data_IF_218481699526
#
_entry.id   IF_218481699526
#
_cell.length_a   1.000
_cell.length_b   1.000
_cell.length_c   1.000
_cell.angle_alpha   90.00
_cell.angle_beta   90.00
_cell.angle_gamma   90.00
#
_symmetry.space_group_name_H-M   'P 1'
#
loop_
_entity.id
_entity.type
_entity.pdbx_description
1 polymer ?
#
# COMPACT_ATOMS: atom_id res chain seq x y z
N UNK A 1 -15.89 -6.36 31.60
CA UNK A 1 -15.45 -5.25 32.20
C UNK A 1 -14.32 -5.27 32.71
N UNK A 2 -12.78 -5.30 32.36
CA UNK A 2 -12.49 -4.06 31.61
C UNK A 2 -11.38 -4.57 30.24
N UNK A 3 -11.87 -4.08 29.08
CA UNK A 3 -10.87 -4.70 27.85
C UNK A 3 -10.12 -3.49 28.10
N UNK A 4 -8.57 -3.78 28.22
CA UNK A 4 -7.89 -3.29 28.58
C UNK A 4 -6.78 -2.83 26.57
N UNK A 5 -7.05 -1.47 26.76
CA UNK A 5 -6.88 -1.01 25.23
C UNK A 5 -5.36 -1.24 25.15
N UNK A 6 -5.70 -2.10 23.64
CA UNK A 6 -4.10 -1.89 22.86
C UNK A 6 -3.70 -0.70 22.45
N UNK A 7 -3.59 0.34 22.77
CA UNK A 7 -3.13 1.23 22.50
C UNK A 7 -1.69 1.38 22.65
N UNK A 8 -0.92 0.77 23.07
CA UNK A 8 0.30 1.13 23.23
C UNK A 8 1.12 0.08 22.48
N UNK A 9 1.37 -0.40 21.13
CA UNK A 9 1.93 -1.13 20.74
C UNK A 9 2.47 -0.02 19.16
N UNK A 10 1.78 0.97 18.93
CA UNK A 10 1.45 1.54 17.53
C UNK A 10 2.31 3.04 17.97
N UNK A 11 3.12 3.32 18.92
CA UNK A 11 3.46 4.94 19.49
C UNK A 11 4.63 5.18 18.48
N UNK A 12 4.64 4.80 17.33
CA UNK A 12 5.62 5.62 16.39
C UNK A 12 5.22 4.94 14.78
N UNK A 13 4.23 4.80 14.51
CA UNK A 13 3.96 4.26 13.04
C UNK A 13 2.47 5.52 12.66
N UNK A 14 2.95 5.66 11.78
CA UNK A 14 2.07 6.77 11.21
C UNK A 14 0.81 6.16 10.00
N UNK A 15 -0.35 6.62 10.11
CA UNK A 15 -1.20 6.60 9.09
C UNK A 15 -0.85 8.19 8.25
N UNK A 16 -0.32 7.12 6.83
CA UNK A 16 -0.08 9.03 5.84
C UNK A 16 -1.57 9.64 5.24
N UNK A 17 -2.59 9.38 6.20
CA UNK A 17 -4.45 9.82 5.95
C UNK A 17 -4.83 10.19 6.78
N UNK A 18 -4.31 9.92 8.07
CA UNK A 18 -5.06 10.60 9.38
C UNK A 18 -3.46 11.19 10.05
N UNK A 19 -4.06 12.72 10.15
CA UNK A 19 -3.14 13.38 10.92
C UNK A 19 -3.54 12.94 12.37
N UNK A 20 -3.88 12.90 13.04
CA UNK A 20 -3.68 12.49 14.60
C UNK A 20 -2.64 11.25 14.68
N UNK A 21 -2.40 10.62 14.08
CA UNK A 21 -1.22 9.87 13.80
C UNK A 21 0.57 10.09 13.62
N UNK A 22 0.36 11.89 13.49
CA UNK A 22 1.36 12.76 12.99
C UNK A 22 2.29 13.05 13.97
N UNK A 23 3.56 12.55 14.34
CA UNK A 23 4.42 12.90 15.26
C UNK A 23 4.69 14.33 15.80
N UNK A 24 4.56 15.51 16.71
CA UNK A 24 4.91 16.24 16.96
C UNK A 24 5.66 17.56 16.08
N UNK A 25 6.94 16.53 15.34
CA UNK A 25 7.73 17.24 14.87
C UNK A 25 7.20 17.19 13.19
N UNK A 26 6.50 16.29 12.65
CA UNK A 26 5.85 16.72 11.88
C UNK A 26 4.87 17.77 11.17
N UNK A 27 4.16 17.52 12.66
CA UNK A 27 2.90 18.41 12.66
C UNK A 27 3.20 20.30 13.07
N UNK A 28 4.58 20.00 13.69
CA UNK A 28 5.11 21.50 13.85
C UNK A 28 5.56 21.78 12.59
N UNK A 29 6.68 21.24 11.68
CA UNK A 29 6.59 21.57 10.35
C UNK A 29 5.56 21.78 9.19
N UNK A 30 4.52 21.27 9.36
CA UNK A 30 3.68 21.37 8.79
C UNK A 30 2.69 22.74 9.15
N UNK A 31 2.45 23.02 10.44
CA UNK A 31 2.11 24.05 11.33
C UNK A 31 2.73 25.28 10.63
N UNK A 32 3.78 25.22 10.85
CA UNK A 32 5.13 26.32 10.18
C UNK A 32 4.54 26.86 8.66
N UNK A 33 4.52 25.74 7.84
CA UNK A 33 3.60 26.20 6.68
C UNK A 33 1.93 26.29 6.27
N UNK A 34 1.31 26.55 7.15
CA UNK A 34 -0.23 26.62 6.86
C UNK A 34 -0.28 27.01 5.37
N UNK A 35 -0.06 28.44 5.82
CA UNK A 35 -0.53 29.06 5.01
C UNK A 35 0.10 29.32 3.03
N UNK A 36 1.00 28.61 2.87
CA UNK A 36 1.37 28.37 1.78
C UNK A 36 1.40 26.60 1.33
N UNK A 37 0.89 26.49 2.36
CA UNK A 37 -0.35 25.08 1.89
C UNK A 37 -1.99 25.23 1.31
N UNK A 38 -2.24 26.00 1.81
CA UNK A 38 -3.09 26.86 1.91
C UNK A 38 -3.91 27.59 0.34
N UNK A 39 -2.76 28.04 0.21
CA UNK A 39 -2.95 28.70 -0.74
C UNK A 39 -2.47 28.78 -2.34
N UNK A 40 -0.99 27.51 -1.97
CA UNK A 40 -1.17 26.66 -3.28
C UNK A 40 -2.54 25.92 -3.65
N UNK A 41 -2.99 25.58 -2.78
CA UNK A 41 -3.88 23.73 -2.64
C UNK A 41 -5.43 25.17 -3.42
N UNK A 42 -6.01 26.01 -2.50
CA UNK A 42 -7.20 26.92 -3.27
C UNK A 42 -6.42 27.63 -4.35
N UNK A 43 -5.30 28.04 -4.84
CA UNK A 43 -4.73 28.24 -6.37
C UNK A 43 -4.96 27.28 -7.60
N UNK A 44 -4.62 26.32 -6.88
CA UNK A 44 -4.63 25.09 -8.32
C UNK A 44 -5.92 24.42 -7.82
N UNK A 45 -6.86 24.30 -7.25
CA UNK A 45 -8.40 24.16 -7.12
C UNK A 45 -9.02 24.94 -8.30
N UNK A 46 -8.64 26.36 -7.72
CA UNK A 46 -9.51 27.54 -8.79
C UNK A 46 -9.15 27.41 -10.46
N UNK A 47 -7.36 27.22 -10.54
CA UNK A 47 -7.18 27.17 -12.19
C UNK A 47 -7.60 25.81 -12.69
N UNK A 48 -7.80 24.11 -11.76
CA UNK A 48 -8.11 23.34 -12.45
C UNK A 48 -9.37 23.90 -12.91
N UNK A 49 -10.50 24.29 -12.27
CA UNK A 49 -11.97 24.27 -12.83
C UNK A 49 -12.13 25.50 -13.55
N UNK A 50 -11.56 26.22 -13.27
CA UNK A 50 -11.43 27.53 -14.59
C UNK A 50 -10.77 27.05 -16.16
N UNK A 51 -10.00 25.81 -15.94
CA UNK A 51 -9.26 25.19 -17.07
C UNK A 51 -10.62 23.99 -17.71
N UNK A 52 -11.37 23.66 -16.98
CA UNK A 52 -12.67 22.37 -16.96
C UNK A 52 -13.61 23.42 -17.70
N UNK A 53 -13.82 24.47 -17.24
CA UNK A 53 -14.65 25.38 -17.68
C UNK A 53 -14.36 26.26 -18.76
N UNK A 54 -13.05 25.71 -19.65
CA UNK A 54 -12.78 26.65 -20.91
C UNK A 54 -12.76 25.55 -21.61
N UNK A 55 -12.40 26.28 -23.39
CA UNK A 55 -12.49 25.65 -24.23
C UNK A 55 -10.97 24.71 -24.23
N UNK A 56 -10.42 24.45 -23.20
CA UNK A 56 -9.21 23.47 -23.13
C UNK A 56 -8.28 24.53 -24.53
N UNK A 57 -7.67 25.52 -25.01
CA UNK A 57 -7.16 25.79 -25.99
C UNK A 57 -6.33 26.60 -25.27
N UNK A 58 -5.94 27.34 -23.94
CA UNK A 58 -5.49 27.86 -23.12
C UNK A 58 -4.40 26.95 -22.84
N UNK A 59 -2.90 26.94 -22.15
CA UNK A 59 -1.87 26.26 -21.19
C UNK A 59 -2.79 26.96 -20.01
N UNK A 60 -2.21 25.71 -19.17
CA UNK A 60 -2.36 25.60 -17.76
C UNK A 60 -1.39 27.27 -17.50
N UNK A 61 -2.59 27.82 -16.51
CA UNK A 61 -1.87 28.95 -15.68
C UNK A 61 -0.71 28.41 -14.55
N UNK A 62 0.18 28.81 -14.40
CA UNK A 62 1.65 29.09 -13.35
C UNK A 62 0.89 29.06 -11.96
N UNK A 63 0.63 28.00 -10.92
CA UNK A 63 0.75 28.70 -9.80
C UNK A 63 1.80 29.29 -9.01
N UNK A 64 1.55 30.91 -8.64
CA UNK A 64 2.61 31.38 -8.30
C UNK A 64 2.87 30.42 -6.79
N UNK A 65 2.89 29.84 -5.95
CA UNK A 65 3.26 29.48 -4.99
C UNK A 65 4.26 28.03 -5.45
N UNK A 66 4.13 27.45 -6.83
CA UNK A 66 4.33 26.10 -7.11
C UNK A 66 6.02 25.58 -6.43
N UNK A 67 7.04 27.11 -6.96
CA UNK A 67 8.37 26.68 -6.29
C UNK A 67 8.10 26.32 -4.83
N UNK A 68 8.10 27.15 -4.07
CA UNK A 68 7.93 27.19 -2.50
C UNK A 68 7.18 25.81 -2.11
N UNK A 69 5.84 25.66 -2.87
CA UNK A 69 5.37 24.21 -2.09
C UNK A 69 6.35 23.00 -2.72
N UNK A 70 7.07 22.78 -3.51
CA UNK A 70 7.79 22.03 -4.06
C UNK A 70 8.80 21.81 -2.98
N UNK A 71 9.46 23.33 -3.11
CA UNK A 71 10.24 22.92 -2.04
C UNK A 71 9.79 22.38 -0.37
N UNK A 72 8.42 22.95 -0.35
CA UNK A 72 8.02 22.46 1.45
C UNK A 72 8.10 20.79 0.88
N UNK A 73 7.68 20.06 -0.34
CA UNK A 73 7.15 18.54 -0.43
C UNK A 73 8.71 17.67 0.15
N UNK A 74 9.81 18.19 -0.94
CA UNK A 74 11.05 17.94 -0.51
C UNK A 74 11.42 18.15 0.88
N UNK A 75 11.32 19.20 1.40
CA UNK A 75 11.75 18.95 3.05
C UNK A 75 10.93 17.86 4.00
N UNK A 76 9.47 17.62 3.32
CA UNK A 76 8.91 17.03 4.36
C UNK A 76 9.48 15.20 3.86
N UNK A 77 9.42 15.13 2.94
CA UNK A 77 10.41 14.58 2.07
C UNK A 77 11.71 13.55 3.16
N UNK A 78 12.49 14.60 3.48
CA UNK A 78 13.16 14.64 4.77
C UNK A 78 12.96 13.81 5.86
N UNK A 79 11.94 14.28 6.06
CA UNK A 79 11.25 14.06 7.59
C UNK A 79 10.68 12.47 7.30
N UNK A 80 9.97 12.56 6.31
CA UNK A 80 9.71 10.68 6.14
C UNK A 80 10.17 9.78 6.30
N UNK A 81 11.64 10.22 5.55
CA UNK A 81 12.44 9.42 5.64
C UNK A 81 13.05 8.86 6.64
N UNK A 82 12.86 9.09 7.71
CA UNK A 82 13.08 8.51 9.39
C UNK A 82 12.00 7.77 9.99
N UNK A 83 10.96 7.99 8.63
CA UNK A 83 9.45 7.49 9.99
C UNK A 83 9.36 5.87 9.31
N UNK A 84 8.35 5.36 10.00
CA UNK A 84 7.55 4.58 9.36
C UNK A 84 6.30 4.70 9.33
N UNK A 85 5.56 4.17 8.17
CA UNK A 85 4.23 4.49 8.16
C UNK A 85 3.88 3.13 8.33
N UNK A 86 2.16 3.24 8.66
CA UNK A 86 1.42 1.83 8.14
C UNK A 86 0.95 1.61 6.73
N UNK A 87 1.24 0.03 6.08
CA UNK A 87 0.82 -0.40 4.51
C UNK A 87 0.02 -1.31 4.79
N UNK A 88 -0.46 -1.74 3.17
CA UNK A 88 -0.86 -2.99 3.48
C UNK A 88 -0.66 -3.84 2.62
N UNK A 89 -0.38 -4.91 2.77
CA UNK A 89 -0.44 -6.20 1.57
C UNK A 89 -1.29 -7.22 1.36
N UNK A 90 -2.00 -7.13 0.23
CA UNK A 90 -2.89 -7.90 -0.24
C UNK A 90 -2.82 -9.56 -0.65
N UNK A 91 -2.45 -10.65 -0.55
CA UNK A 91 -2.56 -12.01 -0.72
C UNK A 91 -3.13 -13.38 -0.79
N UNK A 92 -3.14 -13.71 -1.46
CA UNK A 92 -3.68 -15.58 -1.20
C UNK A 92 -2.59 -16.18 -0.46
N UNK A 93 -2.75 -16.41 0.89
CA UNK A 93 -1.93 -17.82 1.62
C UNK A 93 -1.99 -18.78 2.08
N UNK A 94 -1.59 -19.90 2.25
CA UNK A 94 -2.04 -20.54 3.25
C UNK A 94 -1.81 -20.72 4.57
N UNK A 95 -2.49 -21.40 5.51
CA UNK A 95 -2.27 -21.47 6.84
C UNK A 95 -0.62 -21.52 7.12
N UNK A 96 -0.03 -22.26 6.28
CA UNK A 96 1.29 -22.52 6.57
C UNK A 96 1.85 -21.71 6.35
N UNK A 97 2.06 -21.03 5.21
CA UNK A 97 2.55 -20.23 4.82
C UNK A 97 2.40 -18.64 5.66
N UNK A 98 1.50 -18.54 6.35
CA UNK A 98 0.84 -17.14 7.25
C UNK A 98 1.47 -17.65 9.05
N UNK A 99 1.99 -19.26 8.88
CA UNK A 99 3.10 -19.34 10.64
C UNK A 99 3.89 -18.97 10.01
N UNK A 100 5.05 -19.13 9.04
CA UNK A 100 5.88 -18.96 8.32
C UNK A 100 6.37 -17.32 8.53
N UNK A 101 5.39 -16.80 7.86
CA UNK A 101 5.60 -14.92 8.41
C UNK A 101 5.45 -14.72 9.40
N UNK A 102 4.19 -14.97 10.35
CA UNK A 102 4.21 -14.81 11.93
C UNK A 102 5.29 -14.63 12.55
N UNK A 103 6.60 -16.22 12.34
CA UNK A 103 7.63 -16.20 13.35
C UNK A 103 8.61 -15.77 12.80
N UNK A 104 8.71 -15.45 11.52
CA UNK A 104 10.00 -14.92 10.69
C UNK A 104 10.07 -13.60 10.05
N UNK A 105 9.05 -13.48 10.25
CA UNK A 105 8.35 -11.96 9.31
C UNK A 105 8.49 -11.97 7.43
N UNK A 106 8.52 -11.10 7.04
CA UNK A 106 8.19 -10.90 5.35
C UNK A 106 9.76 -10.61 4.94
N UNK A 107 9.85 -11.71 3.87
CA UNK A 107 11.29 -11.62 3.06
C UNK A 107 10.61 -10.95 1.69
N UNK A 108 11.57 -9.87 1.22
CA UNK A 108 11.60 -9.39 -0.19
C UNK A 108 11.54 -10.74 -1.18
N UNK A 109 10.68 -10.75 -2.53
CA UNK A 109 10.98 -11.60 -3.42
C UNK A 109 12.35 -12.17 -3.93
N UNK A 110 12.07 -13.07 -4.16
CA UNK A 110 13.67 -13.79 -4.44
C UNK A 110 13.07 -14.59 -5.17
N UNK A 111 14.12 -15.57 -5.93
CA UNK A 111 13.90 -16.41 -6.94
C UNK A 111 14.37 -17.63 -5.85
N UNK A 112 15.12 -17.72 -4.93
CA UNK A 112 15.38 -18.70 -3.99
C UNK A 112 14.18 -18.81 -3.23
N UNK A 113 13.18 -17.78 -2.17
CA UNK A 113 12.09 -17.41 -1.91
C UNK A 113 10.59 -18.21 -2.41
N UNK A 114 10.71 -17.67 -4.49
CA UNK A 114 9.52 -18.22 -4.60
C UNK A 114 9.97 -19.56 -4.67
N UNK A 115 10.97 -20.41 -5.09
CA UNK A 115 11.08 -21.58 -5.41
C UNK A 115 10.61 -22.25 -3.86
N UNK A 116 11.49 -22.31 -3.01
CA UNK A 116 11.46 -22.40 -1.55
C UNK A 116 9.62 -22.58 -1.28
N UNK A 117 9.09 -21.56 -1.81
CA UNK A 117 7.38 -21.85 -1.66
C UNK A 117 6.87 -22.28 -2.56
N UNK A 118 6.89 -23.00 -3.47
CA UNK A 118 6.84 -24.25 -4.90
C UNK A 118 7.00 -25.29 -3.92
N UNK A 119 8.00 -25.35 -3.44
CA UNK A 119 8.86 -26.94 -3.13
C UNK A 119 8.12 -27.24 -1.47
N UNK A 120 7.42 -26.27 -0.92
CA UNK A 120 6.89 -26.01 0.46
C UNK A 120 5.30 -26.84 0.16
N UNK A 121 4.41 -26.34 -1.36
CA UNK A 121 3.61 -27.45 -1.54
C UNK A 121 3.59 -28.55 -2.59
N UNK A 122 4.60 -28.39 -2.85
CA UNK A 122 5.12 -30.08 -2.64
C UNK A 122 5.00 -30.93 -1.86
N UNK A 123 5.91 -30.71 -0.81
CA UNK A 123 5.67 -31.07 0.79
C UNK A 123 4.34 -31.53 1.05
N UNK A 124 3.58 -30.24 1.06
CA UNK A 124 2.46 -30.37 1.65
C UNK A 124 1.53 -31.03 0.96
N UNK A 125 1.76 -31.95 -0.68
CA UNK A 125 0.83 -32.64 -1.52
C UNK A 125 0.13 -31.69 -2.05
N UNK A 126 -0.23 -30.20 -1.69
CA UNK A 126 -0.62 -29.68 -3.04
C UNK A 126 -0.72 -29.87 -4.43
N UNK A 127 0.73 -30.07 -4.84
CA UNK A 127 0.70 -30.55 -6.11
C UNK A 127 2.02 -31.16 -6.37
N UNK A 128 2.19 -31.50 -7.64
CA UNK A 128 3.56 -32.45 -8.01
C UNK A 128 4.90 -31.57 -8.35
N UNK A 129 5.63 -32.54 -8.15
CA UNK A 129 7.38 -31.75 -8.65
C UNK A 129 7.19 -31.08 -9.76
N UNK A 130 6.85 -31.75 -10.87
CA UNK A 130 6.30 -31.29 -12.41
C UNK A 130 5.53 -30.11 -12.88
N UNK A 131 4.66 -30.20 -11.72
CA UNK A 131 3.73 -28.76 -11.37
C UNK A 131 5.15 -28.00 -11.17
N UNK A 132 4.97 -27.61 -10.08
CA UNK A 132 6.37 -26.62 -9.26
C UNK A 132 7.28 -26.64 -10.26
N UNK A 133 7.67 -27.05 -10.99
CA UNK A 133 8.84 -26.83 -11.87
C UNK A 133 8.46 -26.40 -13.12
N UNK A 134 6.90 -26.58 -13.50
CA UNK A 134 6.60 -25.67 -14.54
C UNK A 134 5.92 -24.07 -13.91
N UNK A 135 5.16 -24.17 -12.86
CA UNK A 135 4.96 -23.00 -12.53
C UNK A 135 6.71 -22.14 -12.19
N UNK A 136 7.54 -22.75 -11.75
CA UNK A 136 8.53 -21.52 -11.30
C UNK A 136 9.54 -21.50 -13.02
N UNK A 137 9.54 -22.25 -13.95
CA UNK A 137 9.71 -22.04 -14.95
C UNK A 137 8.76 -20.79 -15.98
N UNK A 138 7.80 -20.90 -15.82
CA UNK A 138 6.47 -19.94 -16.19
C UNK A 138 6.48 -18.27 -15.48
N UNK A 139 7.57 -18.24 -14.39
CA UNK A 139 7.30 -17.70 -13.35
C UNK A 139 8.15 -16.09 -14.18
N UNK A 140 7.35 -14.85 -13.89
CA UNK A 140 7.78 -13.56 -14.52
C UNK A 140 9.44 -13.06 -13.92
N UNK A 141 10.24 -14.14 -12.90
CA UNK A 141 11.39 -13.82 -12.10
C UNK A 141 12.30 -14.27 -12.85
N UNK A 142 11.81 -15.50 -14.13
CA UNK A 142 12.47 -16.27 -15.09
C UNK A 142 13.04 -15.24 -16.38
N UNK A 143 11.93 -13.85 -16.21
CA UNK A 143 12.08 -12.57 -17.77
C UNK A 143 12.83 -11.43 -17.35
N UNK A 144 13.25 -10.75 -18.34
CA UNK A 144 13.26 -9.30 -18.12
C UNK A 144 12.58 -8.65 -17.29
N UNK A 145 11.92 -8.95 -16.90
CA UNK A 145 10.54 -8.69 -15.51
C UNK A 145 11.39 -8.76 -13.92
N UNK A 146 12.25 -9.52 -13.93
CA UNK A 146 13.18 -9.66 -13.13
C UNK A 146 13.44 -8.67 -12.16
N UNK A 147 14.07 -7.36 -13.16
CA UNK A 147 15.35 -6.62 -11.83
C UNK A 147 13.85 -5.55 -11.62
N UNK A 148 12.46 -5.58 -11.67
CA UNK A 148 11.14 -4.69 -11.36
C UNK A 148 10.93 -5.38 -10.00
N UNK A 149 10.88 -6.72 -10.27
CA UNK A 149 9.85 -7.40 -8.75
C UNK A 149 10.72 -7.95 -7.87
N UNK A 150 12.10 -8.51 -8.36
CA UNK A 150 13.14 -8.76 -7.57
C UNK A 150 13.85 -7.85 -6.05
N UNK A 151 13.55 -8.37 -5.24
CA UNK A 151 14.33 -8.08 -3.99
C UNK A 151 13.18 -6.72 -3.46
N UNK A 152 12.17 -7.01 -3.92
CA UNK A 152 11.04 -6.09 -3.25
C UNK A 152 9.49 -7.27 -2.50
N UNK A 153 9.51 -6.20 -1.59
CA UNK A 153 8.01 -6.56 -0.83
C UNK A 153 7.55 -5.47 -1.14
N UNK A 154 6.05 -5.59 -1.84
CA UNK A 154 4.73 -4.80 -2.40
C UNK A 154 3.88 -4.34 -1.49
N UNK A 155 3.41 -3.17 -1.16
CA UNK A 155 2.12 -2.78 -0.40
C UNK A 155 1.48 -1.37 -1.06
N UNK A 156 0.34 -1.34 -0.43
CA UNK A 156 -0.41 -0.10 -0.44
C UNK A 156 -0.09 0.47 0.32
N UNK A 157 0.24 1.93 0.42
CA UNK A 157 0.15 3.43 1.46
C UNK A 157 -1.82 3.77 2.17
N UNK A 158 -2.81 3.48 1.58
CA UNK A 158 -3.89 3.33 2.58
C UNK A 158 -4.58 2.09 2.30
N UNK A 159 -5.38 1.76 2.88
CA UNK A 159 -6.40 0.53 2.80
C UNK A 159 -6.98 0.74 1.49
N UNK A 160 -7.31 0.06 0.84
CA UNK A 160 -8.53 -0.50 -0.62
C UNK A 160 -9.28 -1.35 0.02
N UNK A 161 -10.71 -1.44 -0.33
CA UNK A 161 -11.81 -2.33 -0.34
C UNK A 161 -11.36 -3.47 -1.12
N UNK A 162 -11.56 -4.63 -0.27
CA UNK A 162 -10.85 -6.02 -0.99
C UNK A 162 -11.94 -6.34 -2.32
N UNK A 163 -13.27 -5.63 -2.58
CA UNK A 163 -13.67 -5.85 -3.71
C UNK A 163 -13.53 -5.06 -5.14
N UNK A 164 -12.43 -4.00 -4.63
CA UNK A 164 -11.46 -3.07 -5.66
C UNK A 164 -10.68 -3.84 -6.13
N UNK A 165 -11.36 -4.21 -7.95
CA UNK A 165 -10.50 -4.62 -8.84
C UNK A 165 -8.93 -4.57 -9.21
N UNK A 166 -8.36 -3.62 -8.50
CA UNK A 166 -6.76 -3.69 -8.31
C UNK A 166 -6.19 -4.09 -7.03
N UNK A 167 -7.43 -4.80 -6.13
CA UNK A 167 -6.31 -5.86 -5.17
C UNK A 167 -7.32 -6.99 -5.57
N UNK A 168 -8.52 -7.30 -5.65
CA UNK A 168 -9.19 -8.75 -6.06
C UNK A 168 -8.55 -9.50 -6.51
N UNK A 169 -7.91 -9.23 -7.44
CA UNK A 169 -6.96 -10.17 -8.23
C UNK A 169 -6.14 -10.78 -7.52
N UNK A 170 -5.40 -10.20 -6.44
CA UNK A 170 -4.34 -10.89 -5.76
C UNK A 170 -4.91 -11.84 -4.44
N UNK A 171 -6.47 -11.70 -4.24
CA UNK A 171 -6.55 -12.56 -3.29
C UNK A 171 -7.70 -13.61 -3.85
N UNK A 172 -8.35 -13.59 -5.01
CA UNK A 172 -8.85 -14.82 -5.99
C UNK A 172 -7.47 -15.56 -6.07
N UNK A 173 -6.21 -16.06 -6.15
CA UNK A 173 -5.49 -17.03 -6.49
C UNK A 173 -3.88 -17.07 -5.71
N UNK A 174 -3.61 -17.80 -5.24
CA UNK A 174 -2.39 -18.16 -4.98
C UNK A 174 -1.03 -18.12 -5.74
N UNK A 175 -0.58 -17.12 -5.21
CA UNK A 175 0.98 -16.96 -5.97
C UNK A 175 1.22 -15.56 -7.12
N UNK A 176 -0.35 -15.38 -7.34
CA UNK A 176 -0.80 -13.94 -7.91
C UNK A 176 0.26 -13.72 -9.39
N UNK A 177 1.21 -12.43 -8.95
CA UNK A 177 1.93 -12.19 -10.22
C UNK A 177 2.86 -13.59 -10.12
N UNK A 178 3.71 -13.88 -9.08
CA UNK A 178 4.68 -14.77 -9.03
C UNK A 178 4.04 -16.20 -10.00
N UNK A 179 2.70 -16.72 -9.99
CA UNK A 179 2.51 -17.39 -10.64
C UNK A 179 1.28 -18.16 -11.41
N UNK A 180 -0.21 -16.76 -10.51
CA UNK A 180 -1.04 -17.68 -11.34
C UNK A 180 -1.19 -16.73 -12.73
N UNK A 181 -0.54 -15.22 -12.59
CA UNK A 181 -0.84 -14.40 -13.52
C UNK A 181 0.06 -14.99 -15.11
N UNK A 182 0.31 -15.71 -15.34
CA UNK A 182 1.61 -16.37 -16.46
C UNK A 182 0.86 -17.47 -17.03
N UNK A 183 -0.27 -18.34 -15.68
CA UNK A 183 -0.93 -19.55 -16.38
C UNK A 183 -1.23 -19.34 -17.67
N UNK A 184 -1.34 -20.05 -18.72
CA UNK A 184 -2.30 -20.27 -19.52
C UNK A 184 -3.01 -21.51 -19.96
N UNK A 185 -2.39 -22.62 -18.85
CA UNK A 185 -3.15 -24.05 -18.97
C UNK A 185 -4.91 -23.53 -17.32
N UNK A 186 -5.53 -23.96 -17.99
CA UNK A 186 -6.35 -23.84 -17.27
C UNK A 186 -6.64 -24.83 -16.12
N UNK A 187 -5.92 -25.55 -16.04
CA UNK A 187 -6.20 -26.71 -15.06
C UNK A 187 -4.81 -26.34 -13.97
N UNK A 188 -4.03 -25.43 -14.23
CA UNK A 188 -3.08 -24.91 -13.25
C UNK A 188 -3.72 -23.71 -12.62
N UNK A 189 -4.62 -22.88 -13.24
CA UNK A 189 -5.42 -21.59 -13.07
C UNK A 189 -6.40 -22.14 -11.87
N UNK A 190 -7.30 -23.36 -12.01
CA UNK A 190 -8.05 -23.86 -11.19
C UNK A 190 -7.37 -24.17 -10.01
N UNK A 191 -6.30 -25.17 -10.05
CA UNK A 191 -5.52 -25.35 -9.25
C UNK A 191 -5.33 -24.33 -8.39
N UNK A 192 -4.54 -23.20 -8.49
CA UNK A 192 -3.78 -21.94 -7.84
C UNK A 192 -4.93 -21.28 -7.26
N UNK A 193 -6.29 -21.09 -7.59
CA UNK A 193 -7.65 -20.38 -7.27
C UNK A 193 -7.86 -21.14 -5.80
N UNK A 194 -7.98 -22.41 -5.82
CA UNK A 194 -8.26 -23.72 -4.62
C UNK A 194 -7.43 -23.64 -3.72
N UNK A 195 -6.17 -22.93 -3.68
CA UNK A 195 -5.47 -23.02 -2.57
C UNK A 195 -5.23 -21.54 -1.38
N UNK A 196 -4.99 -22.13 -0.22
CA UNK A 196 -4.99 -20.84 0.86
C UNK A 196 -6.12 -20.09 0.59
N UNK A 197 -6.35 -19.16 1.45
CA UNK A 197 -7.20 -18.07 1.66
C UNK A 197 -6.83 -16.59 1.38
N UNK A 198 -8.27 -15.71 0.99
CA UNK A 198 -7.48 -14.15 0.84
C UNK A 198 -6.59 -13.70 2.42
N UNK A 199 -5.94 -12.91 2.54
CA UNK A 199 -5.01 -12.13 3.37
C UNK A 199 -4.80 -10.92 3.18
N UNK A 200 -5.07 -9.87 4.32
CA UNK A 200 -4.45 -8.58 4.44
C UNK A 200 -3.83 -8.62 5.51
N UNK A 201 -2.32 -8.37 4.91
CA UNK A 201 -1.35 -8.01 6.17
C UNK A 201 -1.31 -6.38 6.18
N UNK A 202 -1.58 -6.06 7.28
CA UNK A 202 -0.92 -4.70 8.13
C UNK A 202 0.57 -4.49 8.43
N UNK A 203 1.48 -3.79 7.95
CA UNK A 203 2.70 -3.82 8.00
C UNK A 203 3.14 -2.18 8.39
N UNK A 204 3.98 -1.95 9.37
CA UNK A 204 4.55 -1.01 10.06
C UNK A 204 6.03 -0.86 8.64
N UNK A 205 6.51 -0.11 8.05
CA UNK A 205 7.27 -0.19 7.11
C UNK A 205 7.82 1.25 7.62
N UNK A 206 9.19 0.52 7.62
CA UNK A 206 9.91 2.07 7.73
C UNK A 206 10.80 2.91 6.43
N UNK A 207 10.10 3.74 6.04
CA UNK A 207 10.41 4.22 5.12
C UNK A 207 11.91 4.60 4.60
N UNK A 208 12.50 4.43 5.57
CA UNK A 208 14.24 3.93 5.19
C UNK A 208 14.56 3.11 4.03
N UNK A 209 13.97 1.94 4.46
CA UNK A 209 13.75 0.25 3.67
C UNK A 209 13.10 0.77 2.34
N UNK A 210 12.09 2.33 1.45
CA UNK A 210 11.38 2.42 0.75
C UNK A 210 11.74 3.65 -0.16
N UNK A 211 12.05 3.69 -1.36
CA UNK A 211 12.31 4.64 -2.61
C UNK A 211 11.10 6.03 -2.45
N UNK A 212 10.18 5.19 -1.92
CA UNK A 212 8.99 6.22 -1.87
C UNK A 212 8.45 7.11 -0.96
N UNK A 213 9.38 8.02 0.03
CA UNK A 213 9.71 8.87 0.78
C UNK A 213 9.03 10.32 0.30
N UNK A 214 9.16 10.58 -0.86
CA UNK A 214 8.38 11.67 -1.47
C UNK A 214 7.05 11.47 -1.45
N UNK A 215 6.06 10.23 -2.27
CA UNK A 215 4.83 10.13 -2.16
C UNK A 215 4.45 9.86 -1.15
N UNK A 216 5.32 9.66 0.33
CA UNK A 216 4.38 9.61 1.51
C UNK A 216 4.34 11.37 1.92
N UNK A 217 5.34 12.04 1.43
CA UNK A 217 5.36 13.65 1.72
C UNK A 217 3.81 14.02 1.47
N UNK A 218 3.88 13.40 -0.51
CA UNK A 218 2.41 14.13 -0.90
C UNK A 218 1.53 13.71 -0.10
N UNK A 219 1.37 12.36 0.30
CA UNK A 219 -0.11 12.22 1.12
C UNK A 219 -0.03 12.89 2.33
N UNK A 220 0.92 13.28 2.76
CA UNK A 220 1.04 13.66 4.59
C UNK A 220 0.77 15.36 4.34
N UNK A 221 1.15 15.75 3.28
CA UNK A 221 0.65 17.49 3.10
C UNK A 221 -0.86 17.42 2.78
N UNK A 222 -1.29 16.23 1.59
CA UNK A 222 -2.45 16.29 1.51
C UNK A 222 -3.59 16.20 2.64
N UNK A 223 -2.96 15.28 3.43
CA UNK A 223 -3.77 14.83 4.56
C UNK A 223 -3.99 16.43 5.67
N UNK A 224 -2.92 16.76 5.52
CA UNK A 224 -3.18 18.31 6.26
C UNK A 224 -3.42 19.40 5.38
N UNK A 225 -3.50 19.54 4.21
CA UNK A 225 -4.22 20.44 3.53
C UNK A 225 -6.03 20.46 4.00
N UNK A 226 -6.36 19.09 3.97
CA UNK A 226 -7.69 18.44 4.11
C UNK A 226 -8.08 19.02 5.83
N UNK A 227 -7.40 18.90 6.72
CA UNK A 227 -7.70 19.90 8.14
C UNK A 227 -8.26 21.15 7.94
N UNK A 228 -6.67 22.05 6.53
CA UNK A 228 -7.60 23.70 6.53
C UNK A 228 -8.62 23.78 5.15
N UNK A 229 -9.85 23.00 5.32
CA UNK A 229 -10.61 22.50 4.18
C UNK A 229 -10.28 22.92 2.96
N UNK A 230 -9.15 22.36 2.47
CA UNK A 230 -8.86 22.10 1.17
C UNK A 230 -9.29 21.11 0.39
N UNK A 231 -9.30 20.59 -1.04
CA UNK A 231 -9.34 19.65 -1.07
C UNK A 231 -8.73 18.68 -2.33
N UNK A 232 -7.74 18.33 -2.07
CA UNK A 232 -6.44 17.49 -2.56
C UNK A 232 -7.17 16.25 -2.41
N UNK A 233 -6.23 15.28 -3.82
CA UNK A 233 -6.79 13.82 -3.95
C UNK A 233 -6.18 12.87 -2.78
N UNK A 234 -6.17 11.85 -2.40
CA UNK A 234 -6.19 11.29 -1.20
C UNK A 234 -4.13 10.73 -1.55
N UNK A 235 -3.97 11.25 -2.54
CA UNK A 235 -2.52 11.01 -2.98
C UNK A 235 -2.05 9.21 -2.22
N UNK A 236 -2.70 8.49 -2.40
CA UNK A 236 -2.59 7.00 -2.18
C UNK A 236 -1.55 6.81 -3.03
N UNK A 237 -0.33 5.95 -2.89
CA UNK A 237 0.50 4.93 -3.24
C UNK A 237 1.13 4.02 -3.18
N UNK A 238 1.71 3.32 -4.13
CA UNK A 238 2.38 1.64 -3.78
C UNK A 238 3.56 2.25 -3.52
N UNK A 239 3.92 1.04 -2.44
CA UNK A 239 5.26 1.29 -2.33
C UNK A 239 6.16 -0.43 -1.81
N UNK A 240 6.96 -0.61 -1.75
CA UNK A 240 8.04 -1.53 -1.41
C UNK A 240 8.70 -1.31 -0.40
N UNK A 241 8.99 -2.12 0.46
CA UNK A 241 10.59 -2.54 1.28
C UNK A 241 11.83 -3.44 0.37
N UNK A 242 12.70 -2.96 0.30
CA UNK A 242 13.75 -3.39 -0.25
C UNK A 242 14.96 -4.31 0.75
N UNK A 243 14.62 -4.40 1.88
CA UNK A 243 14.82 -5.24 3.15
C UNK A 243 13.87 -6.07 3.89
N UNK A 244 14.37 -6.97 4.56
CA UNK A 244 13.22 -8.22 5.06
C UNK A 244 12.86 -7.22 6.11
N UNK A 245 11.62 -7.82 6.53
CA UNK A 245 10.77 -6.80 7.76
C UNK A 245 10.65 -8.20 8.75
N UNK A 246 11.15 -8.13 9.47
CA UNK A 246 10.89 -8.97 11.10
C UNK A 246 9.64 -9.05 11.53
N UNK A 247 9.34 -9.90 12.56
CA UNK A 247 7.72 -9.79 12.83
C UNK A 247 7.15 -8.93 13.68
N UNK A 248 7.89 -8.03 14.11
CA UNK A 248 7.70 -7.25 15.21
C UNK A 248 7.33 -5.73 14.09
N UNK A 249 7.18 -5.87 12.83
CA UNK A 249 6.62 -5.47 11.61
C UNK A 249 5.48 -5.78 10.92
N UNK A 250 4.60 -6.79 11.83
CA UNK A 250 3.57 -6.91 11.14
C UNK A 250 2.62 -7.14 12.43
N UNK A 251 1.83 -5.54 12.16
CA UNK A 251 0.91 -5.07 13.23
C UNK A 251 -0.68 -6.38 13.17
N UNK A 252 -0.70 -6.46 12.27
CA UNK A 252 -2.11 -7.38 12.04
C UNK A 252 -2.06 -8.01 10.42
N UNK A 253 -2.68 -9.40 10.58
CA UNK A 253 -3.41 -9.74 10.12
C UNK A 253 -4.42 -10.61 9.63
N UNK A 254 -5.40 -9.98 8.37
CA UNK A 254 -6.77 -10.18 8.61
C UNK A 254 -7.09 -11.19 7.94
N UNK A 255 -8.00 -12.34 7.87
CA UNK A 255 -8.21 -13.23 7.42
C UNK A 255 -10.00 -13.32 6.91
N UNK A 256 -9.79 -13.56 5.02
CA UNK A 256 -11.06 -14.14 5.24
C UNK A 256 -12.08 -15.24 5.62
N UNK A 257 -13.14 -14.55 6.62
CA UNK A 257 -13.93 -15.31 7.19
C UNK A 257 -13.63 -14.08 8.47
N UNK A 258 -13.03 -13.28 9.21
CA UNK A 258 -13.06 -12.32 10.23
C UNK A 258 -13.59 -11.27 9.49
N UNK A 259 -14.36 -11.02 10.85
CA UNK A 259 -15.25 -9.45 10.55
C UNK A 259 -14.49 -8.24 9.64
N UNK A 260 -13.38 -8.37 10.67
CA UNK A 260 -12.55 -6.58 9.99
C UNK A 260 -11.63 -7.16 8.86
N UNK A 261 -12.00 -8.89 7.74
CA UNK A 261 -11.22 -8.88 6.43
C UNK A 261 -12.12 -7.68 5.44
N UNK A 262 -13.81 -8.34 6.12
CA UNK A 262 -14.95 -7.82 4.97
C UNK A 262 -15.07 -6.23 5.54
N UNK A 263 -14.48 -5.29 6.20
CA UNK A 263 -14.74 -4.00 6.55
C UNK A 263 -13.59 -3.07 6.22
N UNK A 264 -12.43 -3.78 5.99
CA UNK A 264 -11.40 -3.04 5.40
C UNK A 264 -11.86 -2.08 4.35
N UNK A 265 -11.15 -0.97 4.37
CA UNK A 265 -11.23 0.41 3.50
C UNK A 265 -13.26 1.05 3.77
N UNK A 266 -14.01 0.18 4.46
CA UNK A 266 -15.62 0.11 4.64
C UNK A 266 -15.96 0.86 5.92
N UNK A 267 -15.04 0.58 6.94
CA UNK A 267 -14.74 0.98 8.52
C UNK A 267 -13.88 0.17 9.13
N UNK A 268 -12.61 -0.29 8.51
CA UNK A 268 -11.65 -0.70 9.14
C UNK A 268 -10.65 -0.29 8.14
N UNK A 269 -9.50 0.33 8.75
CA UNK A 269 -9.22 0.91 9.96
C UNK A 269 -10.32 1.84 10.69
N UNK A 270 -11.05 2.02 12.17
CA UNK A 270 -11.76 2.83 12.26
C UNK A 270 -11.06 4.09 12.21
N UNK A 271 -11.89 5.00 11.54
CA UNK A 271 -11.80 6.12 11.19
C UNK A 271 -11.51 6.59 9.78
N UNK A 272 -10.79 5.53 9.22
CA UNK A 272 -10.95 5.62 7.82
C UNK A 272 -11.74 6.50 7.05
N UNK A 273 -11.30 7.47 6.22
CA UNK A 273 -12.37 7.69 5.25
C UNK A 273 -11.55 7.71 3.69
N UNK A 274 -12.36 7.29 2.74
CA UNK A 274 -11.77 7.22 1.32
C UNK A 274 -12.16 8.87 0.86
N UNK A 275 -11.27 9.56 1.02
CA UNK A 275 -11.75 11.25 0.36
C UNK A 275 -11.90 11.06 -1.09
N UNK A 276 -11.34 9.95 -2.06
CA UNK A 276 -11.79 10.10 -3.57
C UNK A 276 -12.89 8.98 -3.86
N UNK A 277 -13.65 8.82 -2.76
CA UNK A 277 -14.64 8.25 -3.24
C UNK A 277 -16.16 9.52 -3.14
N UNK A 278 -17.05 9.19 -4.33
CA UNK A 278 -17.73 10.08 -4.61
C UNK A 278 -17.33 11.35 -5.43
N UNK A 279 -16.17 11.60 -5.80
CA UNK A 279 -15.65 13.09 -6.29
C UNK A 279 -15.86 12.45 -7.79
N UNK A 280 -16.20 11.57 -8.25
CA UNK A 280 -17.06 11.47 -10.09
C UNK A 280 -18.07 11.30 -10.34
N UNK A 281 -18.59 10.95 -9.22
CA UNK A 281 -20.56 10.60 -9.06
C UNK A 281 -21.32 12.17 -8.95
N UNK A 282 -20.17 13.48 -9.37
CA UNK A 282 -21.43 14.59 -9.11
C UNK A 282 -20.86 15.33 -10.29
N UNK A 283 -20.49 14.95 -11.43
CA UNK A 283 -20.27 15.31 -12.71
C UNK A 283 -21.17 15.03 -13.75
#
# INVERSE_FOLDING_TARGET
MISASGADRDAGVIDVWDIDTFDNELRGDLDAHTDLIRDYMITSRRQSCEHEASDHRMPYLDNPHAGEFLALKEHIMRLMEARTIRAWHYTRMTDAELDTVRQTGIYPSSLENIRSRFDAQVVAGAFSQEVADRLFADSPYQSDQFDARSGKFWMTSHPVDIEDGGVAVFMESWGGEAAYFWQQDAGLQDMLKQMGRPRVLEVATPLSHSRHTYSAAEAVVATYGRTLGCQPDKHAFDLYSQQPLGPAHILTIHSEGEPDFGAIARGYPVGFIDVNLGRWDEE
#
